data_IF_720708598691
#
_entry.id   IF_720708598691
#
_cell.length_a   1.000
_cell.length_b   1.000
_cell.length_c   1.000
_cell.angle_alpha   90.00
_cell.angle_beta   90.00
_cell.angle_gamma   90.00
#
_symmetry.space_group_name_H-M   'P 1'
#
loop_
_entity.id
_entity.type
_entity.pdbx_description
1 polymer ?
#
# COMPACT_ATOMS: atom_id res chain seq x y z
N UNK A 1 -4.83 -11.16 0.23
CA UNK A 1 -4.15 -9.93 0.66
C UNK A 1 -5.48 -8.87 1.69
N UNK A 2 -6.23 -8.82 1.55
CA UNK A 2 -7.32 -7.41 2.15
C UNK A 2 -8.21 -8.04 2.99
N UNK A 3 -8.23 -8.93 2.34
CA UNK A 3 -9.34 -9.75 3.81
C UNK A 3 -10.51 -10.16 3.28
N UNK A 4 -11.88 -11.07 3.44
CA UNK A 4 -12.84 -11.84 3.60
C UNK A 4 -14.03 -11.54 4.53
N UNK A 5 -15.17 -11.66 4.00
CA UNK A 5 -16.50 -11.80 4.83
C UNK A 5 -16.32 -13.16 5.16
N UNK A 6 -16.78 -13.68 6.84
CA UNK A 6 -16.99 -14.67 6.75
C UNK A 6 -18.38 -15.39 6.97
N UNK A 7 -18.60 -16.91 7.43
CA UNK A 7 -20.24 -16.74 7.13
C UNK A 7 -21.07 -16.40 8.09
N UNK A 8 -20.25 -15.86 9.32
CA UNK A 8 -21.41 -15.02 10.17
C UNK A 8 -21.51 -13.72 10.18
N UNK A 9 -20.91 -13.24 9.00
CA UNK A 9 -21.08 -11.70 8.39
C UNK A 9 -19.59 -10.51 8.83
N UNK A 10 -19.08 -11.33 9.53
CA UNK A 10 -17.87 -10.22 10.11
C UNK A 10 -16.79 -10.39 9.20
N UNK A 11 -15.61 -9.20 9.17
CA UNK A 11 -15.01 -9.01 8.10
C UNK A 11 -13.61 -9.72 9.25
N UNK A 12 -13.37 -10.74 8.14
CA UNK A 12 -11.33 -11.53 8.77
C UNK A 12 -10.65 -10.84 8.07
N UNK A 13 -9.70 -10.36 8.93
CA UNK A 13 -8.21 -9.35 7.89
C UNK A 13 -7.81 -10.40 7.12
N UNK A 14 -7.51 -10.17 5.91
CA UNK A 14 -6.28 -10.38 5.24
C UNK A 14 -4.75 -9.99 5.13
N UNK A 15 -3.84 -10.31 4.93
CA UNK A 15 -2.25 -10.08 5.09
C UNK A 15 -2.28 -8.54 5.65
N UNK A 16 -2.44 -7.94 4.06
CA UNK A 16 -2.46 -6.44 4.05
C UNK A 16 -3.29 -5.78 5.28
N UNK A 17 -4.31 -5.77 5.52
CA UNK A 17 -5.12 -4.92 6.61
C UNK A 17 -4.26 -5.74 8.12
N UNK A 18 -4.15 -7.01 8.12
CA UNK A 18 -3.42 -7.28 9.25
C UNK A 18 -1.67 -6.67 9.56
N UNK A 19 -1.11 -6.33 8.81
CA UNK A 19 -0.08 -5.16 9.31
C UNK A 19 -0.50 -3.47 8.99
N UNK A 20 -1.64 -3.56 8.37
CA UNK A 20 -1.82 -2.17 8.41
C UNK A 20 -2.07 -1.81 9.60
N UNK A 21 -3.49 -2.56 10.25
CA UNK A 21 -3.51 -2.42 11.72
C UNK A 21 -2.48 -2.46 12.56
N UNK A 22 -1.32 -3.41 12.68
CA UNK A 22 -0.08 -3.03 13.42
C UNK A 22 0.78 -2.20 13.00
N UNK A 23 0.76 -1.39 12.08
CA UNK A 23 1.98 -0.02 11.55
C UNK A 23 1.12 0.70 12.45
N UNK A 24 -0.42 0.66 12.13
CA UNK A 24 -1.26 1.99 12.86
C UNK A 24 -1.06 1.73 14.67
N UNK A 25 -1.06 0.67 15.52
CA UNK A 25 -0.73 0.33 16.55
C UNK A 25 1.12 0.81 17.20
N UNK A 26 2.26 0.42 16.11
CA UNK A 26 3.57 0.33 16.41
C UNK A 26 3.88 2.06 17.01
N UNK A 27 3.29 3.04 15.43
CA UNK A 27 3.72 4.42 15.86
C UNK A 27 2.89 4.84 17.19
N UNK A 28 1.79 4.48 17.70
CA UNK A 28 1.56 5.10 18.99
C UNK A 28 2.78 4.36 20.14
N UNK A 29 3.44 3.81 19.99
CA UNK A 29 4.31 3.20 21.35
C UNK A 29 5.85 3.93 21.23
N UNK A 30 6.21 4.29 19.51
CA UNK A 30 7.43 4.62 19.22
C UNK A 30 7.60 5.80 18.36
N UNK A 31 6.69 6.88 18.16
CA UNK A 31 6.57 7.90 17.57
C UNK A 31 7.40 8.05 16.13
N UNK A 32 7.34 6.86 15.48
CA UNK A 32 8.39 6.84 14.04
C UNK A 32 7.70 6.37 13.29
N UNK A 33 8.05 6.91 12.04
CA UNK A 33 6.96 6.34 10.99
C UNK A 33 7.56 5.33 10.10
N UNK A 34 6.15 4.42 10.37
CA UNK A 34 6.08 3.27 9.37
C UNK A 34 5.89 2.76 8.42
N UNK A 35 6.76 2.56 7.25
CA UNK A 35 6.47 2.18 6.25
C UNK A 35 5.64 0.84 5.91
N UNK A 36 4.85 0.54 4.99
CA UNK A 36 4.28 -0.48 4.71
C UNK A 36 4.46 -0.31 2.77
N UNK A 37 6.34 -1.34 2.63
CA UNK A 37 6.17 -1.63 1.48
C UNK A 37 5.96 -2.92 0.69
N UNK A 38 4.57 -2.42 -0.38
CA UNK A 38 4.19 -3.54 -1.34
C UNK A 38 4.94 -3.27 -2.58
N UNK A 39 6.21 -4.25 -2.52
CA UNK A 39 6.59 -5.05 -3.59
C UNK A 39 5.71 -5.89 -4.83
N UNK A 40 5.42 -5.69 -5.47
CA UNK A 40 4.81 -6.30 -6.54
C UNK A 40 4.43 -5.54 -8.29
N UNK A 41 4.23 -6.06 -8.88
CA UNK A 41 3.45 -5.82 -9.97
C UNK A 41 2.29 -5.18 -9.93
N UNK A 42 2.59 -3.53 -10.45
CA UNK A 42 1.35 -2.78 -10.10
C UNK A 42 0.03 -3.24 -10.83
N UNK A 43 -1.16 -4.02 -10.52
CA UNK A 43 -2.19 -4.21 -10.99
C UNK A 43 -3.23 -3.98 -10.82
N UNK A 44 -3.96 -3.38 -11.78
CA UNK A 44 -5.66 -2.23 -11.62
C UNK A 44 -6.77 -3.31 -10.87
N UNK A 45 -6.26 -4.78 -10.22
CA UNK A 45 -7.36 -5.45 -9.53
C UNK A 45 -7.38 -4.99 -7.96
N UNK A 46 -5.82 -5.26 -7.08
CA UNK A 46 -5.32 -4.86 -5.93
C UNK A 46 -5.18 -3.44 -5.85
N UNK A 47 -4.97 -2.36 -6.92
CA UNK A 47 -4.77 -1.19 -6.83
C UNK A 47 -5.84 -0.14 -6.78
N UNK A 48 -6.94 -1.11 -6.96
CA UNK A 48 -8.07 -0.02 -6.95
C UNK A 48 -8.59 -0.09 -5.62
N UNK A 49 -8.24 -1.15 -4.83
CA UNK A 49 -9.08 -1.55 -3.73
C UNK A 49 -8.03 -0.20 -2.30
N UNK A 50 -6.97 -0.02 -2.83
CA UNK A 50 -6.20 1.66 -2.40
C UNK A 50 -6.88 2.73 -2.66
N UNK A 51 -7.25 3.01 -3.78
CA UNK A 51 -7.86 4.12 -4.38
C UNK A 51 -8.27 5.35 -2.93
N UNK A 52 -8.96 4.87 -2.26
CA UNK A 52 -9.30 5.77 -1.32
C UNK A 52 -9.09 6.00 -0.75
N UNK A 53 -7.43 5.44 -0.25
CA UNK A 53 -6.45 5.79 0.08
C UNK A 53 -5.75 6.80 -0.56
N UNK A 54 -5.12 6.80 -1.10
CA UNK A 54 -4.65 7.52 -2.71
C UNK A 54 -5.79 8.82 -2.92
N UNK A 55 -6.71 9.22 -3.06
CA UNK A 55 -7.73 10.16 -3.06
C UNK A 55 -7.75 10.89 -1.88
N UNK A 56 -6.99 11.06 -0.91
CA UNK A 56 -6.72 11.97 0.42
C UNK A 56 -7.99 11.69 1.60
N UNK A 57 -8.31 10.47 1.15
CA UNK A 57 -9.15 9.64 2.05
C UNK A 57 -8.81 9.20 3.50
N UNK A 58 -7.57 8.93 3.31
CA UNK A 58 -6.60 8.46 4.61
C UNK A 58 -7.36 7.20 5.12
N UNK A 59 -8.24 6.45 4.28
CA UNK A 59 -8.48 4.90 4.77
C UNK A 59 -8.54 4.19 3.88
N UNK A 60 -8.99 2.82 4.23
CA UNK A 60 -9.37 1.67 3.36
C UNK A 60 -10.64 1.60 3.54
N UNK A 61 -11.21 1.55 2.74
CA UNK A 61 -13.09 0.83 2.75
C UNK A 61 -12.95 -0.59 2.23
N UNK A 62 -13.29 -1.40 3.05
CA UNK A 62 -13.48 -2.60 3.63
C UNK A 62 -14.73 -3.05 3.12
N UNK A 63 -14.83 -4.27 2.57
CA UNK A 63 -16.29 -5.47 2.04
C UNK A 63 -17.34 -4.98 2.84
N UNK A 64 -17.23 -5.30 4.25
CA UNK A 64 -18.06 -5.27 5.14
C UNK A 64 -18.62 -3.62 4.81
N UNK A 65 -18.12 -2.88 4.04
CA UNK A 65 -18.58 -1.29 4.38
C UNK A 65 -17.39 -0.06 5.66
N UNK A 66 -17.21 -1.00 6.15
CA UNK A 66 -16.33 -0.62 7.39
C UNK A 66 -14.97 0.47 6.52
N UNK A 67 -14.66 1.03 7.56
CA UNK A 67 -13.37 2.06 7.10
C UNK A 67 -12.41 2.00 8.12
N UNK A 68 -11.33 1.32 7.39
CA UNK A 68 -10.11 1.51 8.38
C UNK A 68 -9.30 3.11 7.92
N UNK A 69 -9.14 3.34 8.87
CA UNK A 69 -7.97 4.69 8.65
C UNK A 69 -6.48 4.59 8.47
N UNK A 70 -5.48 5.21 7.94
CA UNK A 70 -4.47 5.21 8.13
C UNK A 70 -4.04 5.99 9.17
N UNK A 71 -2.82 6.15 9.95
CA UNK A 71 -2.70 6.99 10.90
C UNK A 71 -1.52 8.00 9.68
N UNK A 72 -1.40 9.06 9.96
CA UNK A 72 -0.51 10.28 9.71
C UNK A 72 0.70 9.59 9.16
N UNK A 73 1.46 8.72 10.69
CA UNK A 73 3.31 8.08 10.55
C UNK A 73 3.07 7.12 9.76
N UNK A 74 2.36 6.69 9.21
CA UNK A 74 1.95 5.41 8.08
C UNK A 74 2.04 5.55 6.62
N UNK A 75 3.41 5.38 6.25
CA UNK A 75 3.27 5.26 4.28
C UNK A 75 3.25 4.11 3.98
N UNK A 76 2.56 4.39 2.84
CA UNK A 76 2.43 3.29 1.57
C UNK A 76 3.73 3.86 0.65
N UNK A 77 4.23 2.66 0.50
CA UNK A 77 5.25 2.72 -0.79
C UNK A 77 5.06 1.23 -1.63
N UNK A 78 5.30 1.84 -2.84
CA UNK A 78 4.84 0.81 -4.12
C UNK A 78 6.11 0.61 -5.04
N UNK A 79 6.54 -0.48 -4.86
CA UNK A 79 7.59 -0.77 -6.23
C UNK A 79 7.24 -1.83 -6.80
N UNK A 80 6.97 -0.97 -8.02
CA UNK A 80 7.22 -2.15 -9.32
C UNK A 80 7.73 -1.66 -9.85
N UNK A 81 7.47 -2.39 -11.05
CA UNK A 81 9.21 -2.72 -12.17
C UNK A 81 8.41 -1.82 -13.86
N UNK A 82 7.09 -1.12 -13.68
CA UNK A 82 6.31 -0.55 -14.91
C UNK A 82 5.26 -0.38 -14.22
N UNK A 83 4.48 0.45 -15.07
CA UNK A 83 3.14 1.10 -14.92
C UNK A 83 2.22 0.66 -15.97
N UNK A 84 2.67 -0.05 -17.26
CA UNK A 84 1.90 -0.94 -18.06
C UNK A 84 0.56 -1.21 -17.74
N UNK A 85 0.04 -1.93 -16.49
CA UNK A 85 -1.20 -2.55 -16.18
C UNK A 85 -1.96 -1.80 -15.34
N UNK A 86 -1.01 -0.16 -14.45
CA UNK A 86 -1.52 0.14 -13.35
C UNK A 86 -2.72 1.25 -14.26
N UNK A 87 -4.06 1.62 -13.15
CA UNK A 87 -4.95 2.84 -13.59
C UNK A 87 -4.20 3.86 -13.91
N UNK A 88 -4.82 4.80 -14.66
CA UNK A 88 -3.64 6.31 -14.88
C UNK A 88 -4.31 7.14 -13.59
N UNK A 89 -5.61 6.90 -13.10
CA UNK A 89 -6.61 7.29 -11.60
C UNK A 89 -5.01 6.60 -10.82
N UNK A 90 -5.01 5.38 -10.43
CA UNK A 90 -3.90 5.28 -9.20
C UNK A 90 -2.74 5.99 -9.62
N UNK A 91 -1.98 5.91 -10.90
CA UNK A 91 -0.82 6.99 -11.02
C UNK A 91 -0.90 8.38 -10.90
N UNK A 92 -1.69 9.05 -10.99
CA UNK A 92 -2.07 10.57 -10.81
C UNK A 92 -2.22 10.85 -9.62
N UNK A 93 -2.74 9.89 -9.12
CA UNK A 93 -2.41 10.10 -7.22
C UNK A 93 -1.47 10.06 -6.77
N UNK A 94 -0.33 9.58 -7.11
CA UNK A 94 0.82 9.01 -6.29
C UNK A 94 1.82 9.87 -6.68
N UNK A 95 3.17 9.79 -5.62
CA UNK A 95 4.29 10.73 -6.36
C UNK A 95 5.27 9.31 -7.02
N UNK A 96 5.93 9.65 -7.90
CA UNK A 96 6.49 8.39 -8.85
C UNK A 96 8.21 8.95 -8.88
N UNK A 97 8.63 8.17 -8.24
CA UNK A 97 10.35 8.32 -8.26
C UNK A 97 10.66 7.19 -9.38
N UNK A 98 10.95 7.85 -9.92
CA UNK A 98 11.69 6.87 -11.73
C UNK A 98 13.15 6.75 -11.43
N UNK A 99 13.60 5.40 -11.09
CA UNK A 99 15.14 5.00 -11.44
C UNK A 99 15.37 4.18 -12.67
N UNK A 100 16.49 4.89 -13.32
CA UNK A 100 17.16 4.18 -14.47
C UNK A 100 18.00 3.83 -13.94
N UNK A 101 17.92 2.77 -14.86
CA UNK A 101 19.81 1.64 -14.81
C UNK A 101 20.83 2.04 -15.02
N UNK A 102 20.89 3.22 -15.85
CA UNK A 102 21.93 3.98 -15.53
C UNK A 102 22.38 4.29 -14.25
N UNK A 103 21.42 4.87 -13.21
CA UNK A 103 22.02 5.35 -12.16
C UNK A 103 22.17 4.02 -11.19
N UNK A 104 22.17 3.44 -11.21
CA UNK A 104 22.73 1.95 -10.29
C UNK A 104 24.50 1.69 -10.54
N UNK A 105 24.33 1.97 -11.88
CA UNK A 105 25.35 1.10 -12.70
C UNK A 105 25.52 -0.24 -12.01
N UNK A 106 26.78 -0.91 -12.85
CA UNK A 106 27.78 -2.22 -12.49
C UNK A 106 28.29 -2.26 -10.81
N UNK A 107 29.04 -1.26 -10.76
CA UNK A 107 30.19 -0.93 -9.59
C UNK A 107 29.53 -1.56 -8.43
N UNK A 108 28.34 -1.40 -8.23
CA UNK A 108 27.97 -1.28 -6.34
C UNK A 108 27.66 -2.93 -6.34
N UNK A 109 27.42 -3.20 -8.04
CA UNK A 109 27.41 -5.08 -8.10
C UNK A 109 28.46 -5.71 -7.42
N UNK A 110 29.68 -5.21 -8.30
CA UNK A 110 30.85 -6.50 -8.52
C UNK A 110 32.35 -6.29 -7.55
N UNK A 111 31.69 -4.92 -6.45
CA UNK A 111 32.49 -4.82 -5.08
C UNK A 111 31.66 -5.72 -4.17
#
# INVERSE_FOLDING_TARGET
MFGRINTSGDFEDGIFTAYWRKANKEHSVHQMTTWICLDAPLHHGWAEMLSSVLDNGGYLSLLNSERMYLSEDVKLLFETDDLANASPATVSRSAIVYMDESVLGWRPLAE
#
